data_IF_971113870522
#
_entry.id   IF_971113870522
#
_cell.length_a   1.000
_cell.length_b   1.000
_cell.length_c   1.000
_cell.angle_alpha   90.00
_cell.angle_beta   90.00
_cell.angle_gamma   90.00
#
_symmetry.space_group_name_H-M   'P 1'
#
loop_
_entity.id
_entity.type
_entity.pdbx_description
1 polymer ?
#
# COMPACT_ATOMS: atom_id res chain seq x y z
N UNK A 1 13.90 18.59 4.20
CA UNK A 1 12.50 18.52 5.45
C UNK A 1 12.40 16.63 5.13
N UNK A 2 13.15 15.71 5.57
CA UNK A 2 12.16 14.09 5.15
C UNK A 2 10.89 14.19 4.92
N UNK A 3 10.93 13.44 3.89
CA UNK A 3 9.72 13.12 3.50
C UNK A 3 9.73 11.57 3.55
N UNK A 4 8.65 11.43 4.07
CA UNK A 4 8.56 9.63 5.11
C UNK A 4 7.21 9.05 4.13
N UNK A 5 6.76 9.70 2.93
CA UNK A 5 5.97 9.63 2.21
C UNK A 5 5.58 7.91 1.68
N UNK A 6 6.92 7.66 0.87
CA UNK A 6 6.80 6.81 0.23
C UNK A 6 6.53 5.33 1.47
N UNK A 7 7.41 5.55 2.42
CA UNK A 7 7.41 4.75 3.41
C UNK A 7 6.01 4.55 3.78
N UNK A 8 5.58 5.69 4.26
CA UNK A 8 3.86 5.48 4.64
C UNK A 8 2.87 4.93 3.18
N UNK A 9 3.11 4.89 2.03
CA UNK A 9 2.45 4.30 1.07
C UNK A 9 2.46 3.30 1.08
N UNK A 10 3.61 2.89 0.78
CA UNK A 10 4.09 0.81 0.87
C UNK A 10 3.97 0.43 1.91
N UNK A 11 3.78 0.73 3.50
CA UNK A 11 3.82 -0.01 4.74
C UNK A 11 1.80 0.17 5.60
N UNK A 12 1.46 1.54 4.46
CA UNK A 12 0.24 1.33 5.29
C UNK A 12 -1.16 0.22 4.78
N UNK A 13 -0.99 -0.67 3.75
CA UNK A 13 -1.63 -1.55 3.05
C UNK A 13 -1.23 -2.82 4.19
N UNK A 14 -0.29 -2.95 4.33
CA UNK A 14 0.58 -4.23 5.66
C UNK A 14 -0.02 -4.08 6.85
N UNK A 15 -0.32 -2.52 7.76
CA UNK A 15 -1.11 -2.00 8.62
C UNK A 15 -2.51 -2.40 8.67
N UNK A 16 -2.97 -2.08 7.60
CA UNK A 16 -4.57 -2.41 7.18
C UNK A 16 -4.57 -3.91 7.15
N UNK A 17 -3.64 -5.06 6.61
CA UNK A 17 -3.53 -6.54 6.89
C UNK A 17 -3.64 -6.66 8.33
N UNK A 18 -2.59 -6.19 9.25
CA UNK A 18 -2.55 -6.78 10.47
C UNK A 18 -4.24 -6.18 11.45
N UNK A 19 -4.30 -5.25 10.81
CA UNK A 19 -5.52 -4.27 11.90
C UNK A 19 -6.97 -5.45 11.27
N UNK A 20 -7.00 -6.09 10.01
CA UNK A 20 -7.78 -7.02 9.78
C UNK A 20 -7.94 -7.91 10.61
N UNK A 21 -6.63 -8.71 10.50
CA UNK A 21 -5.66 -10.01 11.22
C UNK A 21 -6.76 -9.76 12.72
N UNK A 22 -5.61 -8.90 13.18
CA UNK A 22 -6.21 -8.90 14.78
C UNK A 22 -7.29 -8.92 14.73
N UNK A 23 -8.36 -7.56 14.58
CA UNK A 23 -9.53 -7.24 15.58
C UNK A 23 -10.73 -7.83 14.90
N UNK A 24 -10.85 -8.06 13.79
CA UNK A 24 -11.83 -8.95 12.67
C UNK A 24 -12.24 -10.46 12.81
N UNK A 25 -13.21 -10.88 13.31
CA UNK A 25 -13.79 -12.30 13.71
C UNK A 25 -14.03 -13.11 12.17
N UNK A 26 -14.02 -14.24 12.02
CA UNK A 26 -13.73 -15.36 10.46
C UNK A 26 -15.28 -14.77 10.19
N UNK A 27 -16.20 -14.81 11.22
CA UNK A 27 -18.25 -14.72 10.48
C UNK A 27 -18.23 -13.38 10.46
N UNK A 28 -17.45 -12.60 10.40
CA UNK A 28 -17.65 -10.75 10.23
C UNK A 28 -17.32 -10.32 8.81
N UNK A 29 -17.84 -11.11 7.69
CA UNK A 29 -17.70 -11.32 6.04
C UNK A 29 -17.85 -9.57 5.88
N UNK A 30 -19.08 -9.26 6.05
CA UNK A 30 -19.64 -7.76 5.13
C UNK A 30 -18.42 -6.43 6.45
N UNK A 31 -17.89 -6.75 7.43
CA UNK A 31 -17.21 -5.71 8.06
C UNK A 31 -16.02 -5.63 7.01
N UNK A 32 -15.14 -7.12 7.19
CA UNK A 32 -14.08 -6.99 6.50
C UNK A 32 -14.06 -6.56 5.36
N UNK A 33 -15.43 -6.63 4.29
CA UNK A 33 -15.37 -6.51 3.24
C UNK A 33 -15.28 -4.87 2.79
N UNK A 34 -15.82 -4.65 4.09
CA UNK A 34 -15.59 -2.56 4.17
C UNK A 34 -14.88 -2.25 4.42
N UNK A 35 -14.09 -2.83 5.56
CA UNK A 35 -12.68 -2.30 6.14
C UNK A 35 -11.67 -2.57 4.85
N UNK A 36 -11.76 -3.94 4.50
CA UNK A 36 -10.25 -3.91 3.42
C UNK A 36 -10.62 -2.54 2.34
N UNK A 37 -11.76 -2.65 1.54
CA UNK A 37 -12.39 -2.11 0.46
C UNK A 37 -11.91 0.16 0.78
N UNK A 38 -12.41 0.33 2.25
CA UNK A 38 -12.07 1.29 2.87
C UNK A 38 -10.57 1.63 3.04
N UNK A 39 -9.51 0.64 3.46
CA UNK A 39 -7.96 1.04 3.64
C UNK A 39 -7.26 0.82 2.13
N UNK A 40 -8.00 0.14 1.14
CA UNK A 40 -7.22 0.17 -0.12
C UNK A 40 -8.06 1.70 -0.73
N UNK A 41 -8.86 2.04 -0.41
CA UNK A 41 -9.13 3.44 -0.90
C UNK A 41 -8.31 4.27 -0.47
N UNK A 42 -7.85 3.99 1.02
CA UNK A 42 -7.00 5.30 1.92
C UNK A 42 -5.68 4.83 0.91
N UNK A 43 -5.26 4.00 0.73
CA UNK A 43 -4.04 3.39 0.28
C UNK A 43 -3.57 4.54 -1.15
N UNK A 44 -4.71 4.14 -2.06
CA UNK A 44 -5.06 4.79 -3.14
C UNK A 44 -4.92 6.74 -2.93
N UNK A 45 -5.83 7.25 -2.31
CA UNK A 45 -5.76 8.73 -1.63
C UNK A 45 -4.41 8.74 -1.36
N UNK A 46 -3.52 8.32 -0.54
CA UNK A 46 -2.23 8.29 0.07
C UNK A 46 -1.36 8.51 -1.51
N UNK A 47 -1.54 7.80 -2.22
CA UNK A 47 -0.63 7.80 -3.27
C UNK A 47 -0.61 8.50 -4.15
N UNK A 48 -2.10 9.29 -4.29
CA UNK A 48 -2.16 10.77 -4.93
C UNK A 48 -1.11 11.72 -4.57
N UNK A 49 -0.88 11.69 -3.59
CA UNK A 49 0.06 12.53 -3.29
C UNK A 49 1.49 12.25 -3.84
N UNK A 50 2.13 11.88 -4.08
CA UNK A 50 3.81 11.86 -4.87
C UNK A 50 3.17 12.36 -6.20
N UNK A 51 1.95 12.81 -6.54
CA UNK A 51 1.66 13.48 -7.90
C UNK A 51 2.27 15.28 -7.53
N UNK A 52 2.39 15.11 -6.34
CA UNK A 52 3.66 16.33 -6.48
C UNK A 52 5.20 17.01 -6.61
N UNK A 53 5.38 15.50 -7.27
CA UNK A 53 6.55 15.18 -8.08
C UNK A 53 6.93 16.20 -8.80
N UNK A 54 8.43 17.20 -8.75
CA UNK A 54 8.46 18.42 -9.68
C UNK A 54 9.12 17.86 -10.87
N UNK A 55 8.01 17.70 -11.76
CA UNK A 55 8.86 17.33 -13.14
C UNK A 55 9.68 18.34 -13.70
N UNK A 56 10.16 19.80 -13.46
CA UNK A 56 11.18 20.17 -13.98
C UNK A 56 12.42 20.01 -13.83
N UNK A 57 12.38 19.30 -12.23
CA UNK A 57 13.60 18.84 -11.81
C UNK A 57 14.29 17.67 -12.74
N UNK A 58 13.29 16.56 -12.41
CA UNK A 58 13.12 15.08 -12.85
C UNK A 58 14.51 14.57 -11.62
N UNK A 59 14.73 13.11 -12.77
CA UNK A 59 15.38 12.43 -11.49
C UNK A 59 14.34 11.63 -10.09
N UNK A 60 15.30 11.35 -9.15
CA UNK A 60 14.81 10.45 -8.32
C UNK A 60 14.30 11.66 -7.28
N UNK A 61 13.12 11.39 -6.65
CA UNK A 61 12.13 12.22 -5.68
C UNK A 61 11.91 11.37 -4.94
N UNK A 62 11.38 12.36 -2.99
CA UNK A 62 11.11 11.68 -2.24
C UNK A 62 11.95 10.64 -1.62
N UNK A 63 13.47 10.92 -2.06
CA UNK A 63 14.34 10.22 -1.22
C UNK A 63 14.06 10.03 0.39
N UNK A 64 14.05 8.47 0.46
CA UNK A 64 14.46 8.05 1.57
C UNK A 64 15.27 7.01 2.06
N UNK A 65 16.46 7.82 3.04
CA UNK A 65 17.86 6.75 2.93
C UNK A 65 18.17 6.52 4.21
N UNK A 66 17.82 5.52 4.95
CA UNK A 66 18.45 4.87 6.54
C UNK A 66 19.24 3.74 6.75
N UNK A 67 20.17 3.38 7.51
CA UNK A 67 20.87 2.90 7.47
C UNK A 67 19.82 1.07 8.16
N UNK A 68 19.50 0.07 7.47
CA UNK A 68 19.13 -0.92 7.78
C UNK A 68 20.24 -2.01 8.95
N UNK A 69 20.85 -2.37 7.60
CA UNK A 69 21.84 -3.65 8.60
C UNK A 69 23.62 -3.13 8.86
N UNK A 70 23.79 -2.26 9.06
CA UNK A 70 25.31 -2.12 9.09
C UNK A 70 26.76 -2.53 8.73
N UNK A 71 26.36 -4.25 9.19
CA UNK A 71 27.62 -5.35 9.37
C UNK A 71 27.75 -5.86 7.97
N UNK A 72 26.52 -5.17 7.11
CA UNK A 72 27.09 -5.80 5.67
C UNK A 72 26.43 -4.72 4.68
N UNK A 73 26.67 -3.67 5.04
CA UNK A 73 25.95 -2.58 4.25
C UNK A 73 24.95 -2.25 3.70
N UNK A 74 23.96 -2.91 4.54
CA UNK A 74 22.66 -3.14 3.88
C UNK A 74 21.58 -1.57 4.46
N UNK A 75 21.14 -1.05 3.32
CA UNK A 75 20.63 0.59 3.58
C UNK A 75 19.15 0.34 3.20
N UNK A 76 18.11 0.91 3.56
CA UNK A 76 16.64 1.26 3.20
C UNK A 76 16.80 2.34 2.89
N UNK A 77 17.10 2.43 1.24
CA UNK A 77 16.90 3.22 -0.21
C UNK A 77 16.01 3.19 -0.64
N UNK A 78 14.51 4.05 -0.60
CA UNK A 78 13.48 4.60 -1.55
C UNK A 78 13.87 6.06 -1.92
N UNK A 79 13.58 5.59 -3.04
CA UNK A 79 13.24 6.95 -4.09
C UNK A 79 11.92 6.57 -5.31
N UNK A 80 11.15 7.45 -5.92
CA UNK A 80 10.46 7.20 -7.00
C UNK A 80 11.13 8.49 -7.74
N UNK A 81 10.81 8.08 -9.29
CA UNK A 81 10.89 8.79 -10.88
C UNK A 81 9.56 8.94 -10.94
N UNK A 82 9.53 9.86 -12.20
CA UNK A 82 8.30 10.37 -12.92
C UNK A 82 7.18 9.08 -13.14
N UNK A 83 7.69 8.26 -14.15
CA UNK A 83 7.16 6.47 -13.99
C UNK A 83 6.65 5.62 -12.87
N UNK A 84 7.51 5.45 -12.04
CA UNK A 84 7.57 5.07 -10.81
C UNK A 84 6.13 5.21 -10.03
N UNK A 85 5.93 6.56 -10.40
CA UNK A 85 4.64 7.44 -9.40
C UNK A 85 3.73 6.89 -10.47
N UNK A 86 3.21 7.00 -11.41
CA UNK A 86 2.06 6.48 -12.20
C UNK A 86 2.04 4.73 -12.02
N UNK A 87 2.95 3.69 -12.03
CA UNK A 87 2.86 2.92 -11.66
C UNK A 87 2.17 2.47 -9.85
N UNK A 88 2.95 3.21 -8.73
CA UNK A 88 2.49 3.48 -7.99
C UNK A 88 1.24 3.74 -7.36
N UNK A 89 0.20 4.60 -7.97
CA UNK A 89 -1.14 4.93 -8.74
C UNK A 89 -2.02 4.52 -9.04
N UNK A 90 -1.41 3.48 -10.20
CA UNK A 90 -2.38 2.74 -10.57
C UNK A 90 -2.23 1.27 -10.04
N UNK A 91 -1.39 0.53 -9.17
CA UNK A 91 -0.97 -0.62 -8.36
C UNK A 91 -2.29 0.00 -7.19
N UNK A 92 -2.08 1.25 -6.67
CA UNK A 92 -2.91 1.15 -5.14
C UNK A 92 -4.67 1.62 -5.68
N UNK A 93 -4.95 2.07 -7.15
CA UNK A 93 -5.97 2.14 -7.88
C UNK A 93 -6.15 0.64 -8.15
N UNK A 94 -5.87 -0.52 -8.28
CA UNK A 94 -6.07 -1.36 -8.98
C UNK A 94 -6.49 -2.16 -7.52
N UNK A 95 -5.75 -1.88 -6.46
CA UNK A 95 -5.82 -2.57 -5.44
C UNK A 95 -7.74 -2.46 -4.96
N UNK A 96 -7.95 -0.91 -5.19
CA UNK A 96 -9.16 -0.64 -4.63
C UNK A 96 -9.94 -1.50 -5.61
N UNK A 97 -10.17 -1.63 -6.79
CA UNK A 97 -10.84 -2.08 -7.96
C UNK A 97 -10.51 -3.74 -7.51
N UNK A 98 -9.79 -3.83 -7.47
CA UNK A 98 -9.55 -5.86 -6.62
C UNK A 98 -10.49 -6.18 -5.73
N UNK A 99 -10.44 -5.05 -4.82
CA UNK A 99 -10.96 -5.26 -3.46
C UNK A 99 -12.51 -5.23 -4.01
N UNK A 100 -13.29 -4.26 -4.15
CA UNK A 100 -14.63 -3.66 -4.88
C UNK A 100 -15.32 -5.30 -5.77
N UNK A 101 -14.42 -5.58 -6.67
CA UNK A 101 -14.95 -6.54 -8.04
C UNK A 101 -15.23 -8.06 -6.58
N UNK A 102 -14.06 -8.36 -5.69
CA UNK A 102 -14.14 -9.12 -5.04
C UNK A 102 -14.96 -9.21 -4.17
N UNK A 103 -16.16 -8.62 -4.04
CA UNK A 103 -17.34 -8.43 -2.96
C UNK A 103 -18.11 -9.54 -3.25
N UNK A 104 -18.39 -10.45 -4.20
CA UNK A 104 -19.57 -10.95 -4.69
C UNK A 104 -19.25 -11.89 -4.98
N UNK A 105 -17.81 -12.33 -5.36
CA UNK A 105 -17.22 -13.93 -6.08
C UNK A 105 -16.31 -14.31 -4.82
N UNK A 106 -15.48 -13.53 -3.69
CA UNK A 106 -15.30 -14.18 -2.66
C UNK A 106 -15.77 -14.53 -1.74
N UNK A 107 -16.15 -15.59 -1.55
CA UNK A 107 -17.33 -16.15 0.02
C UNK A 107 -16.99 -17.49 0.63
N UNK A 108 -15.29 -17.34 0.14
CA UNK A 108 -14.73 -18.38 1.65
C UNK A 108 -13.27 -17.83 1.97
N UNK A 109 -13.22 -17.74 2.95
CA UNK A 109 -11.83 -17.46 3.66
C UNK A 109 -11.47 -15.93 3.63
N UNK A 110 -12.70 -15.01 3.73
CA UNK A 110 -12.62 -13.72 3.67
C UNK A 110 -11.85 -12.83 4.03
N UNK A 111 -11.93 -13.13 4.92
CA UNK A 111 -10.75 -12.41 6.12
C UNK A 111 -9.36 -13.07 5.79
N UNK A 112 -8.74 -14.36 5.70
CA UNK A 112 -7.40 -14.32 5.39
C UNK A 112 -7.29 -13.97 3.62
N UNK A 113 -8.12 -13.80 3.04
CA UNK A 113 -8.22 -13.02 1.14
C UNK A 113 -8.06 -11.79 1.35
N UNK A 114 -8.69 -11.30 2.02
CA UNK A 114 -8.09 -9.56 2.43
C UNK A 114 -6.85 -8.91 3.27
N UNK A 115 -6.79 -9.98 3.79
CA UNK A 115 -5.74 -9.88 4.04
C UNK A 115 -4.15 -10.13 3.65
N UNK A 116 -4.33 -11.26 3.06
CA UNK A 116 -3.08 -11.56 1.84
C UNK A 116 -3.28 -10.43 0.99
N UNK A 117 -4.39 -9.70 0.44
CA UNK A 117 -4.66 -9.04 -0.81
C UNK A 117 -3.84 -7.34 -0.79
N UNK A 118 -4.10 -7.63 1.05
CA UNK A 118 -3.88 -6.14 1.51
C UNK A 118 -2.08 -6.00 1.60
N UNK A 119 -1.52 -7.32 1.78
CA UNK A 119 -0.31 -7.23 1.94
C UNK A 119 0.62 -7.83 0.57
N UNK A 120 -0.04 -8.11 -0.44
CA UNK A 120 0.10 -8.19 -1.75
C UNK A 120 0.44 -6.79 -1.63
N UNK A 121 -0.37 -6.02 -2.08
CA UNK A 121 -0.51 -4.76 -2.30
C UNK A 121 1.26 -4.03 -1.66
N UNK A 122 1.30 -4.02 -0.57
CA UNK A 122 2.70 -3.88 -0.02
C UNK A 122 3.72 -4.03 -0.63
N UNK A 123 3.92 -5.61 -1.25
CA UNK A 123 4.66 -5.97 -1.93
C UNK A 123 5.27 -5.58 -3.24
N UNK A 124 3.73 -4.73 -3.88
CA UNK A 124 3.96 -4.41 -5.32
C UNK A 124 4.35 -3.39 -5.31
N UNK A 125 4.27 -2.02 -4.14
CA UNK A 125 4.60 -0.68 -4.05
C UNK A 125 5.70 -0.40 -3.23
#
# INVERSE_FOLDING_TARGET
MKSYILSIVTWLPTVGAIILLALFKKNQARAIKKFATAWFGLAFVASLLLLTYNRAVGGMQFLEDCQWIPVIGARYQMGVDGVTILLIVLTTLLGAIASLSSWNYIQKREKEYYALLLFLQTAVV
#
